data_IF_433411950588
#
_entry.id   IF_433411950588
#
_cell.length_a   1.000
_cell.length_b   1.000
_cell.length_c   1.000
_cell.angle_alpha   90.00
_cell.angle_beta   90.00
_cell.angle_gamma   90.00
#
_symmetry.space_group_name_H-M   'P 1'
#
loop_
_entity.id
_entity.type
_entity.pdbx_description
1 polymer ?
#
# COMPACT_ATOMS: atom_id res chain seq x y z
N UNK A 1 -11.91 -16.04 29.42
CA UNK A 1 -11.94 -15.74 27.49
C UNK A 1 -10.37 -16.08 27.16
N UNK A 2 -9.77 -17.03 26.09
CA UNK A 2 -8.37 -17.02 25.84
C UNK A 2 -8.74 -16.33 24.49
N UNK A 3 -7.96 -15.29 23.90
CA UNK A 3 -7.65 -15.13 23.06
C UNK A 3 -6.50 -16.16 21.92
N UNK A 4 -7.53 -17.03 20.88
CA UNK A 4 -6.19 -17.69 20.35
C UNK A 4 -6.00 -17.41 18.75
N UNK A 5 -4.74 -17.04 18.78
CA UNK A 5 -4.10 -16.67 17.12
C UNK A 5 -4.86 -15.16 17.03
N UNK A 6 -4.08 -14.24 16.85
CA UNK A 6 -4.18 -13.06 16.32
C UNK A 6 -4.20 -13.23 14.88
N UNK A 7 -5.20 -13.64 14.14
CA UNK A 7 -5.17 -13.44 12.21
C UNK A 7 -4.78 -12.35 11.67
N UNK A 8 -3.77 -12.00 11.44
CA UNK A 8 -3.00 -11.15 10.65
C UNK A 8 -4.18 -10.82 9.43
N UNK A 9 -5.21 -9.45 9.58
CA UNK A 9 -5.89 -9.26 9.15
C UNK A 9 -5.27 -9.22 7.74
N UNK A 10 -6.07 -9.26 6.55
CA UNK A 10 -5.81 -9.19 5.23
C UNK A 10 -4.94 -7.96 4.82
N UNK A 11 -3.89 -7.81 4.18
CA UNK A 11 -3.52 -6.50 3.72
C UNK A 11 -4.29 -6.20 2.53
N UNK A 12 -3.88 -4.65 1.80
CA UNK A 12 -4.03 -4.34 0.84
C UNK A 12 -3.37 -5.41 -0.36
N UNK A 13 -2.42 -5.31 -0.32
CA UNK A 13 -1.84 -6.65 -1.34
C UNK A 13 -2.75 -7.94 -1.45
N UNK A 14 -3.62 -8.62 -0.17
CA UNK A 14 -4.50 -9.60 -0.34
C UNK A 14 -5.64 -9.18 -0.99
N UNK A 15 -6.00 -8.38 -0.65
CA UNK A 15 -7.17 -8.19 -0.93
C UNK A 15 -6.99 -7.27 -2.60
N UNK A 16 -6.16 -7.25 -3.30
CA UNK A 16 -5.99 -6.66 -4.40
C UNK A 16 -5.65 -8.70 -5.12
N UNK A 17 -5.03 -8.88 -4.77
CA UNK A 17 -4.70 -10.48 -5.04
C UNK A 17 -6.09 -11.12 -5.33
N UNK A 18 -6.56 -11.09 -4.32
CA UNK A 18 -8.57 -11.64 -4.20
C UNK A 18 -9.28 -11.26 -5.29
N UNK A 19 -9.03 -9.88 -6.09
CA UNK A 19 -9.86 -8.96 -7.12
C UNK A 19 -9.26 -9.47 -8.20
N UNK A 20 -7.96 -10.06 -8.30
CA UNK A 20 -7.11 -10.84 -9.38
C UNK A 20 -6.53 -9.26 -10.07
N UNK A 21 -5.81 -8.08 -9.30
CA UNK A 21 -5.32 -7.43 -9.25
C UNK A 21 -3.67 -7.45 -8.59
N UNK A 22 -2.72 -7.38 -9.54
CA UNK A 22 -1.42 -7.35 -9.49
C UNK A 22 -0.65 -6.20 -8.25
N UNK A 23 -0.61 -6.37 -7.31
CA UNK A 23 -0.06 -5.16 -5.99
C UNK A 23 0.99 -4.79 -7.10
N UNK A 24 1.99 -4.98 -7.78
CA UNK A 24 3.24 -4.98 -8.41
C UNK A 24 2.89 -3.53 -9.35
N UNK A 25 1.47 -3.95 -10.33
CA UNK A 25 0.97 -3.07 -11.33
C UNK A 25 0.82 -1.82 -10.65
N UNK A 26 0.19 -1.91 -9.44
CA UNK A 26 -0.15 -0.91 -8.17
C UNK A 26 0.67 0.35 -8.10
N UNK A 27 1.99 -0.69 -7.56
CA UNK A 27 3.18 0.15 -7.47
C UNK A 27 3.88 1.01 -8.63
N UNK A 28 4.15 -0.04 -9.78
CA UNK A 28 4.35 0.91 -10.92
C UNK A 28 3.49 1.51 -11.46
N UNK A 29 2.20 1.58 -11.24
CA UNK A 29 1.28 3.09 -11.57
C UNK A 29 2.03 4.28 -10.68
N UNK A 30 1.76 4.13 -9.28
CA UNK A 30 2.33 4.81 -7.98
C UNK A 30 3.58 5.55 -8.93
N UNK A 31 4.61 5.13 -8.83
CA UNK A 31 5.94 5.69 -9.23
C UNK A 31 5.84 6.50 -10.60
N UNK A 32 5.17 6.06 -11.66
CA UNK A 32 4.91 6.73 -12.95
C UNK A 32 3.72 7.85 -13.07
N UNK A 33 2.53 8.07 -11.89
CA UNK A 33 2.48 9.03 -11.34
C UNK A 33 3.02 10.13 -10.86
N UNK A 34 3.85 9.15 -9.40
CA UNK A 34 4.99 10.33 -8.90
C UNK A 34 6.04 10.94 -10.07
N UNK A 35 6.45 10.48 -10.90
CA UNK A 35 7.87 10.75 -11.67
C UNK A 35 7.16 11.44 -12.63
N UNK A 36 5.24 11.80 -13.25
CA UNK A 36 5.06 12.50 -13.98
C UNK A 36 4.47 14.14 -13.31
N UNK A 37 4.21 13.61 -11.71
CA UNK A 37 4.28 15.03 -11.29
C UNK A 37 5.27 16.02 -10.64
N UNK A 38 4.99 17.24 -10.92
CA UNK A 38 5.59 18.26 -10.50
C UNK A 38 6.24 18.61 -9.20
N UNK A 39 6.57 16.95 -8.55
CA UNK A 39 6.77 17.36 -7.00
C UNK A 39 8.75 17.70 -6.81
N UNK A 40 8.56 18.54 -5.72
CA UNK A 40 10.44 18.45 -5.22
C UNK A 40 10.68 17.27 -4.89
N UNK A 41 11.68 16.88 -5.32
CA UNK A 41 12.50 15.42 -4.91
C UNK A 41 12.30 15.04 -3.29
N UNK A 42 12.39 15.78 -2.73
CA UNK A 42 11.95 15.21 -1.24
C UNK A 42 10.60 14.35 -1.16
N UNK A 43 9.47 15.67 -1.65
CA UNK A 43 8.47 15.12 -1.62
C UNK A 43 7.85 14.23 -2.04
N UNK A 44 8.79 13.71 -3.72
CA UNK A 44 8.75 12.93 -4.60
C UNK A 44 8.79 11.63 -3.72
N UNK A 45 9.91 11.62 -2.91
CA UNK A 45 10.26 10.34 -1.83
C UNK A 45 9.29 9.76 -0.91
N UNK A 46 9.03 10.99 -0.23
CA UNK A 46 8.45 10.79 1.19
C UNK A 46 7.09 10.58 0.53
N UNK A 47 6.28 10.79 -0.55
CA UNK A 47 4.90 10.70 -0.80
C UNK A 47 4.75 8.92 -1.72
N UNK A 48 6.03 8.61 -2.03
CA UNK A 48 6.51 7.38 -2.87
C UNK A 48 6.38 6.32 -1.55
N UNK A 49 6.83 6.91 -0.83
CA UNK A 49 7.07 5.61 0.86
C UNK A 49 5.49 5.43 1.51
N UNK A 50 5.44 6.48 1.37
CA UNK A 50 3.93 6.67 2.09
C UNK A 50 2.72 5.75 1.22
N UNK A 51 3.00 5.75 -0.41
CA UNK A 51 2.24 5.41 -0.96
C UNK A 51 2.31 3.84 -1.01
N UNK A 52 4.09 3.62 -0.96
CA UNK A 52 3.90 1.78 -1.02
C UNK A 52 3.90 1.14 0.32
N UNK A 53 3.90 1.88 1.80
CA UNK A 53 3.46 1.64 3.11
C UNK A 53 1.94 1.03 3.01
N UNK A 54 1.30 2.01 2.40
CA UNK A 54 -0.56 1.81 2.59
C UNK A 54 -1.04 0.38 1.77
N UNK A 55 0.49 0.12 0.92
CA UNK A 55 0.17 -1.63 0.26
C UNK A 55 0.45 -2.47 0.83
N UNK A 56 1.27 -2.37 1.82
CA UNK A 56 1.60 -3.05 2.84
C UNK A 56 1.08 -3.28 4.16
N UNK A 57 0.40 -1.65 4.34
CA UNK A 57 -0.47 -1.72 5.39
C UNK A 57 -1.67 -2.30 5.61
N UNK A 58 -1.92 -2.88 6.86
CA UNK A 58 -3.45 -2.97 7.26
C UNK A 58 -4.63 -2.73 6.52
N UNK A 59 -5.96 -3.28 5.85
CA UNK A 59 -7.43 -2.60 5.48
C UNK A 59 -7.95 -2.21 6.38
N UNK A 60 -7.53 -2.15 7.91
CA UNK A 60 -8.65 -1.46 8.39
C UNK A 60 -7.96 0.24 8.74
N UNK A 61 -8.48 1.25 8.64
CA UNK A 61 -8.19 2.68 9.37
C UNK A 61 -7.19 2.46 10.40
N UNK A 62 -5.55 3.16 10.73
CA UNK A 62 -5.60 3.25 11.74
C UNK A 62 -5.81 4.32 12.72
N UNK A 63 -6.28 3.86 13.92
CA UNK A 63 -7.23 5.21 14.49
C UNK A 63 -6.69 6.27 14.92
#
# INVERSE_FOLDING_TARGET
YRLVEPVHGDTVADLLRYVRFEPEALRAAYREKIAAAALEPGLRTAWLAELEAGLDGYTYLEP
#
